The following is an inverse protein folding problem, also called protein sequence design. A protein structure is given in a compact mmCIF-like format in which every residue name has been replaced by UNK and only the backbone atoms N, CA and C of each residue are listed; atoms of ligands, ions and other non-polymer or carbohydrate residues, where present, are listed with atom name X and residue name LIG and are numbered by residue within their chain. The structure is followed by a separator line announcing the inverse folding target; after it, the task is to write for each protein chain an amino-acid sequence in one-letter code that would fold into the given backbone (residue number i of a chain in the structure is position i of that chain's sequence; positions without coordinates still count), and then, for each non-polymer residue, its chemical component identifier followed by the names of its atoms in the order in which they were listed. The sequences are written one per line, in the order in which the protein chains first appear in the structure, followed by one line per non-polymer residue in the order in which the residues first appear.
data_IF_229956598209
#
_entry.id   IF_229956598209
#
_cell.length_a   1.000
_cell.length_b   1.000
_cell.length_c   1.000
_cell.angle_alpha   90.00
_cell.angle_beta   90.00
_cell.angle_gamma   90.00
#
_symmetry.space_group_name_H-M   'P 1'
#
loop_
_entity.id
_entity.type
_entity.pdbx_description
1 polymer ?
#
# COMPACT_ATOMS: atom_id res chain seq x y z
N UNK A 1 10.02 -17.53 -7.91
CA UNK A 1 9.69 -16.83 -6.88
C UNK A 1 9.16 -15.66 -7.65
N UNK A 2 8.27 -14.96 -7.72
CA UNK A 2 7.39 -14.02 -8.21
C UNK A 2 7.58 -12.48 -7.86
N UNK A 3 8.20 -12.00 -8.80
CA UNK A 3 8.19 -10.13 -9.32
C UNK A 3 7.23 -9.48 -9.13
N UNK A 4 6.92 -8.60 -8.36
CA UNK A 4 6.00 -7.85 -8.74
C UNK A 4 5.71 -7.07 -9.72
N UNK A 5 4.72 -7.57 -10.65
CA UNK A 5 4.19 -7.09 -12.12
C UNK A 5 3.89 -5.70 -11.87
N UNK A 6 3.48 -4.80 -12.98
CA UNK A 6 3.13 -3.82 -13.69
C UNK A 6 1.42 -3.88 -13.16
N UNK A 7 0.86 -5.11 -13.38
CA UNK A 7 -0.49 -6.05 -13.03
C UNK A 7 -0.50 -5.97 -11.47
N UNK A 8 0.30 -6.40 -10.57
CA UNK A 8 0.33 -7.09 -9.31
C UNK A 8 -0.08 -5.51 -8.77
N UNK A 9 0.80 -4.22 -9.12
CA UNK A 9 0.69 -3.18 -8.41
C UNK A 9 -0.69 -2.36 -9.05
N UNK A 10 -1.79 -2.60 -10.05
CA UNK A 10 -2.59 -2.38 -9.99
C UNK A 10 -3.40 -2.21 -8.66
N UNK A 11 -3.26 -2.79 -7.65
CA UNK A 11 -4.03 -2.83 -6.46
C UNK A 11 -3.95 -1.74 -5.33
N UNK A 12 -2.77 -1.11 -5.23
CA UNK A 12 -2.21 0.03 -4.80
C UNK A 12 -2.04 1.15 -5.40
N UNK A 13 -2.40 2.01 -4.78
CA UNK A 13 -2.13 3.15 -5.41
C UNK A 13 -0.59 3.42 -6.01
N UNK A 14 -0.64 4.91 -7.22
CA UNK A 14 0.72 4.99 -7.55
C UNK A 14 0.98 6.33 -6.78
N UNK A 15 2.56 6.70 -7.27
CA UNK A 15 2.91 7.93 -6.68
C UNK A 15 1.97 8.83 -6.99
N UNK A 16 1.32 8.84 -7.99
CA UNK A 16 0.44 10.16 -8.06
C UNK A 16 -0.86 10.55 -7.60
N UNK A 17 -1.38 8.82 -7.61
CA UNK A 17 -2.30 8.78 -6.98
C UNK A 17 -2.27 8.98 -4.88
N UNK A 18 -1.26 9.01 -4.69
CA UNK A 18 -0.43 9.17 -3.29
C UNK A 18 -0.62 10.51 -3.10
N UNK A 19 0.20 11.14 -3.83
CA UNK A 19 0.01 12.69 -3.55
C UNK A 19 -0.82 12.95 -3.58
N UNK A 20 -1.87 12.99 -4.63
CA UNK A 20 -3.35 13.19 -4.60
C UNK A 20 -4.30 12.81 -3.50
N UNK A 21 -4.36 11.68 -2.47
CA UNK A 21 -4.76 10.82 -1.77
C UNK A 21 -4.88 12.32 -0.47
N UNK A 22 -3.26 12.06 -0.47
CA UNK A 22 -2.68 13.23 1.04
C UNK A 22 -3.26 14.67 0.40
N UNK A 23 -2.95 15.10 -0.59
CA UNK A 23 -3.60 16.78 -0.60
C UNK A 23 -4.71 17.08 -0.37
N UNK A 24 -5.88 15.93 -0.57
CA UNK A 24 -7.27 16.12 -0.69
C UNK A 24 -7.84 15.48 0.51
N UNK A 25 -7.48 15.09 1.09
CA UNK A 25 -7.55 13.75 2.16
C UNK A 25 -7.20 13.95 3.34
N UNK A 26 -5.92 14.37 3.74
CA UNK A 26 -4.92 14.68 4.46
C UNK A 26 -4.07 13.93 4.86
N UNK A 27 -3.11 13.75 6.14
CA UNK A 27 -2.05 12.77 6.53
C UNK A 27 -2.93 11.79 7.14
N UNK A 28 -3.72 11.76 7.68
CA UNK A 28 -4.11 10.67 8.86
C UNK A 28 -4.99 9.75 7.95
N UNK A 29 -5.92 10.73 7.14
CA UNK A 29 -6.91 9.43 5.83
C UNK A 29 -5.90 9.16 5.59
N UNK A 30 -4.84 9.28 4.62
CA UNK A 30 -3.76 8.95 3.78
C UNK A 30 -3.30 7.67 4.35
N UNK A 31 -2.77 7.79 5.92
CA UNK A 31 -1.85 6.75 6.76
C UNK A 31 -3.21 5.80 6.96
N UNK A 32 -4.68 6.08 7.23
CA UNK A 32 -5.26 4.89 7.58
C UNK A 32 -5.82 4.12 6.62
N UNK A 33 -5.57 4.44 5.42
CA UNK A 33 -6.05 3.80 3.76
C UNK A 33 -4.78 3.00 3.89
N UNK A 34 -3.90 3.71 3.96
CA UNK A 34 -2.42 2.58 3.51
C UNK A 34 -2.72 1.53 4.57
N UNK A 35 -2.63 1.81 5.97
CA UNK A 35 -3.06 0.74 7.20
C UNK A 35 -4.05 -0.08 6.39
N UNK A 36 -5.09 0.02 6.09
CA UNK A 36 -6.51 -0.67 5.60
C UNK A 36 -5.81 -1.56 4.58
N UNK A 37 -5.42 -1.05 4.06
CA UNK A 37 -4.69 -1.77 2.39
C UNK A 37 -3.34 -2.98 2.82
N UNK A 38 -2.68 -2.64 3.41
CA UNK A 38 -2.05 -3.89 4.44
C UNK A 38 -2.75 -4.97 4.95
N UNK A 39 -3.59 -4.56 5.31
CA UNK A 39 -4.54 -5.42 6.76
C UNK A 39 -4.88 -6.33 4.93
N UNK A 40 -5.29 -6.10 4.40
CA UNK A 40 -6.01 -6.44 3.47
C UNK A 40 -5.35 -7.49 2.34
N UNK A 41 -3.94 -7.28 2.36
CA UNK A 41 -3.50 -8.05 1.69
C UNK A 41 -2.32 -9.19 2.29
N UNK A 42 -2.26 -8.74 3.57
CA UNK A 42 -1.59 -9.66 4.47
C UNK A 42 -3.50 -10.90 4.91
N UNK A 43 -4.15 -10.45 5.14
CA UNK A 43 -5.50 -11.21 5.45
C UNK A 43 -5.41 -12.29 3.90
N UNK A 44 -5.01 -11.51 2.62
CA UNK A 44 -5.56 -12.17 1.51
C UNK A 44 -4.25 -13.30 1.12
N UNK A 45 -3.13 -12.94 1.71
CA UNK A 45 -1.94 -13.86 1.24
C UNK A 45 -2.08 -15.10 1.30
N UNK A 46 -2.50 -15.86 2.68
CA UNK A 46 -2.63 -16.89 2.60
C UNK A 46 -3.46 -17.71 1.93
N UNK A 47 -4.53 -17.26 0.92
CA UNK A 47 -5.24 -17.66 -0.15
C UNK A 47 -5.13 -17.80 -1.04
N UNK A 48 -4.44 -16.11 -1.77
CA UNK A 48 -4.37 -16.46 -3.02
C UNK A 48 -2.76 -15.51 -3.47
N UNK A 49 -2.55 -14.20 -2.98
CA UNK A 49 -1.61 -13.97 -3.42
C UNK A 49 0.05 -14.40 -2.72
N UNK A 50 -0.28 -14.83 -1.78
CA UNK A 50 1.33 -15.25 -1.02
C UNK A 50 1.96 -14.09 -1.02
N UNK A 51 3.62 -14.59 -1.64
CA UNK A 51 4.40 -13.85 -1.77
C UNK A 51 3.93 -12.16 -2.59
N UNK A 52 3.46 -12.02 -3.24
CA UNK A 52 2.79 -11.13 -3.96
C UNK A 52 2.31 -9.85 -2.91
N UNK A 53 1.59 -10.68 -2.34
CA UNK A 53 0.71 -9.80 -1.57
C UNK A 53 1.83 -9.59 0.10
N UNK A 54 2.29 -9.90 0.73
CA UNK A 54 2.97 -9.44 1.40
C UNK A 54 3.95 -8.62 0.79
N UNK A 55 4.33 -8.72 -0.39
CA UNK A 55 5.17 -7.02 -1.02
C UNK A 55 4.51 -6.25 -1.20
N UNK A 56 3.04 -6.29 -1.16
CA UNK A 56 2.21 -5.03 -1.34
C UNK A 56 2.15 -4.59 0.02
N UNK A 57 1.71 -5.63 0.61
CA UNK A 57 1.53 -5.09 2.38
C UNK A 57 2.99 -4.37 2.48
N UNK A 58 3.83 -4.66 2.32
CA UNK A 58 5.38 -3.91 2.40
C UNK A 58 5.23 -2.28 2.03
N UNK A 59 4.92 -2.80 0.66
CA UNK A 59 4.76 -0.98 -0.34
C UNK A 59 3.91 -0.07 0.47
N UNK A 60 2.59 -0.81 1.17
CA UNK A 60 1.68 0.04 1.87
C UNK A 60 2.17 0.42 3.46
N UNK A 61 3.11 -0.37 3.84
CA UNK A 61 3.47 -0.05 5.05
C UNK A 61 4.83 1.32 5.04
N UNK A 62 5.61 0.63 3.78
CA UNK A 62 6.80 1.82 3.54
C UNK A 62 5.97 3.49 3.06
N UNK A 63 4.81 2.95 2.58
CA UNK A 63 4.26 5.02 2.50
C UNK A 63 3.69 5.43 3.60
N UNK A 64 2.95 4.39 4.64
CA UNK A 64 3.14 4.64 5.98
C UNK A 64 3.80 5.79 6.69
N UNK A 65 5.01 5.03 6.61
CA UNK A 65 6.37 5.52 7.39
C UNK A 65 6.98 6.80 6.42
N UNK A 66 6.82 6.73 5.23
CA UNK A 66 7.15 8.04 4.54
C UNK A 66 6.06 9.18 5.26
N UNK A 67 4.78 9.23 5.08
CA UNK A 67 4.06 10.17 5.69
C UNK A 67 4.76 10.94 7.76
N UNK A 68 5.04 9.62 7.83
CA UNK A 68 5.31 9.59 9.39
C UNK A 68 6.50 10.72 9.29
N UNK A 69 7.44 9.92 8.48
CA UNK A 69 8.83 11.00 8.45
C UNK A 69 8.50 12.16 8.40
N UNK A 70 7.92 13.03 7.29
CA UNK A 70 7.40 14.10 6.61
C UNK A 70 7.23 14.95 7.86
N UNK A 71 6.40 13.95 9.08
CA UNK A 71 6.52 15.34 10.22
C UNK A 71 7.59 15.55 10.69
#
# INVERSE_FOLDING_TARGET
MTEITEEDLQEVPLEDEYTAMLESQGEEATKAFYICNAFKYLHRQRRKGGVADIKKAKWCLDKYLEIEKGK
#
